data_IF_238922073304
#
_entry.id   IF_238922073304
#
_cell.length_a   1.000
_cell.length_b   1.000
_cell.length_c   1.000
_cell.angle_alpha   90.00
_cell.angle_beta   90.00
_cell.angle_gamma   90.00
#
_symmetry.space_group_name_H-M   'P 1'
#
loop_
_entity.id
_entity.type
_entity.pdbx_description
1 polymer ?
#
# COMPACT_ATOMS: atom_id res chain seq x y z
N UNK A 1 -29.67 -2.52 -12.28
CA UNK A 1 -28.88 -2.44 -11.50
C UNK A 1 -28.35 -0.88 -11.39
N UNK A 2 -28.05 -0.51 -12.39
CA UNK A 2 -27.60 0.95 -12.34
C UNK A 2 -28.60 1.90 -11.84
N UNK A 3 -29.61 1.90 -12.42
CA UNK A 3 -31.17 2.68 -12.12
C UNK A 3 -31.19 3.10 -10.30
N UNK A 4 -31.16 1.65 -9.97
CA UNK A 4 -31.21 1.57 -8.38
C UNK A 4 -30.17 2.65 -7.77
N UNK A 5 -29.10 2.13 -8.13
CA UNK A 5 -27.63 2.94 -7.68
C UNK A 5 -27.52 4.59 -7.82
N UNK A 6 -28.52 4.85 -9.14
CA UNK A 6 -27.93 6.41 -9.27
C UNK A 6 -29.31 7.07 -8.38
N UNK A 7 -30.32 6.33 -8.21
CA UNK A 7 -30.91 6.96 -7.43
C UNK A 7 -31.24 6.87 -5.96
N UNK A 8 -30.37 6.09 -5.30
CA UNK A 8 -29.47 5.85 -3.75
C UNK A 8 -28.93 6.91 -3.93
N UNK A 9 -28.23 6.97 -4.57
CA UNK A 9 -26.70 7.86 -4.75
C UNK A 9 -27.79 9.44 -4.75
N UNK A 10 -28.40 9.78 -5.50
CA UNK A 10 -29.14 10.99 -5.21
C UNK A 10 -29.86 11.25 -3.99
N UNK A 11 -30.14 10.15 -3.40
CA UNK A 11 -31.16 10.40 -2.10
C UNK A 11 -30.45 10.45 -1.49
N UNK A 12 -29.43 10.03 -1.45
CA UNK A 12 -27.84 9.73 0.00
C UNK A 12 -27.45 11.12 -0.26
N UNK A 13 -27.03 12.04 -1.15
CA UNK A 13 -26.46 13.16 -1.65
C UNK A 13 -27.60 14.64 -1.03
N UNK A 14 -28.88 14.34 -1.72
CA UNK A 14 -29.99 15.03 -1.00
C UNK A 14 -29.91 14.86 0.89
N UNK A 15 -29.88 13.58 0.90
CA UNK A 15 -29.95 13.66 2.78
C UNK A 15 -29.21 14.45 3.40
N UNK A 16 -27.54 14.00 3.40
CA UNK A 16 -26.60 14.98 3.27
C UNK A 16 -26.38 16.19 3.32
N UNK A 17 -26.94 16.74 2.20
CA UNK A 17 -27.42 18.48 2.18
C UNK A 17 -28.24 18.76 2.62
N UNK A 18 -29.10 17.96 3.54
CA UNK A 18 -30.01 18.68 4.38
C UNK A 18 -29.93 18.58 5.51
N UNK A 19 -28.99 17.30 6.20
CA UNK A 19 -28.33 17.24 7.56
C UNK A 19 -27.46 18.63 7.47
N UNK A 20 -26.56 19.14 6.56
CA UNK A 20 -25.71 20.33 6.64
C UNK A 20 -24.49 19.79 7.46
N UNK A 21 -23.80 20.71 7.36
CA UNK A 21 -22.57 20.70 8.87
C UNK A 21 -21.22 20.07 8.58
N UNK A 22 -20.71 19.83 8.72
CA UNK A 22 -19.23 19.00 9.18
C UNK A 22 -19.17 17.51 9.74
N UNK A 23 -19.22 16.37 9.14
CA UNK A 23 -19.12 15.38 9.17
C UNK A 23 -18.08 14.49 9.90
N UNK A 24 -17.94 14.23 10.92
CA UNK A 24 -16.98 13.26 11.26
C UNK A 24 -16.96 11.86 11.05
N UNK A 25 -16.99 11.47 9.93
CA UNK A 25 -16.44 9.86 9.29
C UNK A 25 -15.49 9.28 9.51
N UNK A 26 -15.59 7.76 10.02
CA UNK A 26 -14.23 6.59 10.41
C UNK A 26 -14.64 6.28 11.73
N UNK A 27 -13.43 5.40 12.23
CA UNK A 27 -13.41 4.93 13.68
C UNK A 27 -12.62 5.70 14.26
N UNK A 28 -13.21 5.22 15.78
CA UNK A 28 -12.28 5.84 16.88
C UNK A 28 -10.67 5.95 16.79
N UNK A 29 -9.81 6.83 16.31
CA UNK A 29 -8.52 6.97 16.09
C UNK A 29 -8.67 7.96 14.47
N UNK A 30 -9.46 7.42 13.86
CA UNK A 30 -9.37 8.02 12.64
C UNK A 30 -10.03 8.82 11.67
N UNK A 31 -10.76 9.74 12.44
CA UNK A 31 -12.00 10.34 12.27
C UNK A 31 -11.49 11.40 10.88
N UNK A 32 -12.11 11.49 9.68
CA UNK A 32 -11.75 12.46 8.67
C UNK A 32 -13.57 13.12 9.04
N UNK A 33 -12.91 14.70 8.93
CA UNK A 33 -13.65 15.73 8.85
C UNK A 33 -13.99 15.85 7.56
N UNK A 34 -15.61 15.39 7.00
CA UNK A 34 -16.05 15.60 5.71
C UNK A 34 -17.08 17.35 5.62
N UNK A 35 -17.18 18.17 5.10
CA UNK A 35 -17.71 19.44 4.89
C UNK A 35 -19.07 18.80 3.65
N UNK A 36 -20.43 19.00 4.03
CA UNK A 36 -21.40 18.77 3.28
C UNK A 36 -21.47 20.00 1.96
N UNK A 37 -20.80 20.93 2.16
CA UNK A 37 -20.62 22.01 1.22
C UNK A 37 -19.91 21.05 0.05
N UNK A 38 -19.36 20.72 0.29
CA UNK A 38 -18.29 19.55 -1.21
C UNK A 38 -19.74 19.00 -1.61
N UNK A 39 -21.02 18.95 -1.89
CA UNK A 39 -21.74 18.28 -2.31
C UNK A 39 -22.76 19.42 -3.36
N UNK A 40 -22.24 20.38 -3.16
CA UNK A 40 -23.45 21.53 -3.76
C UNK A 40 -23.33 21.51 -5.18
N UNK A 41 -21.99 21.20 -6.19
CA UNK A 41 -21.67 21.61 -7.60
C UNK A 41 -22.51 20.79 -8.35
N UNK A 42 -21.89 20.94 -9.80
CA UNK A 42 -22.40 19.72 -10.40
C UNK A 42 -21.28 18.52 -10.74
N UNK A 43 -21.95 17.26 -10.35
CA UNK A 43 -21.19 16.27 -10.53
C UNK A 43 -21.62 14.88 -10.85
N UNK A 44 -20.74 14.30 -11.84
CA UNK A 44 -21.31 13.06 -12.61
C UNK A 44 -20.86 11.89 -11.78
N UNK A 45 -21.82 10.84 -11.57
CA UNK A 45 -21.71 9.59 -10.67
C UNK A 45 -21.43 8.54 -11.87
N UNK A 46 -20.11 8.22 -12.03
CA UNK A 46 -19.75 7.31 -13.10
C UNK A 46 -19.55 5.92 -11.76
N UNK A 47 -20.33 4.66 -12.49
CA UNK A 47 -20.49 3.23 -12.00
C UNK A 47 -19.78 2.63 -12.85
N UNK A 48 -18.34 2.05 -12.24
CA UNK A 48 -17.67 0.97 -12.58
C UNK A 48 -17.69 -0.25 -11.97
N UNK A 49 -18.07 -1.41 -12.80
CA UNK A 49 -18.28 -2.94 -12.33
C UNK A 49 -17.29 -3.56 -12.90
N UNK A 50 -16.45 -4.23 -11.54
CA UNK A 50 -15.32 -5.52 -11.63
C UNK A 50 -16.28 -6.16 -11.21
N UNK A 51 -16.02 -7.28 -12.10
CA UNK A 51 -16.37 -8.64 -11.68
C UNK A 51 -15.02 -9.48 -11.14
N UNK A 52 -14.70 -9.74 -10.16
CA UNK A 52 -13.66 -9.78 -9.01
C UNK A 52 -13.95 -11.59 -9.16
N UNK A 53 -12.55 -12.39 -9.37
CA UNK A 53 -12.69 -14.14 -9.49
C UNK A 53 -11.26 -13.99 -9.37
N UNK A 54 -10.81 -15.15 -8.56
CA UNK A 54 -8.96 -15.18 -7.98
C UNK A 54 -8.64 -15.49 -10.13
N UNK A 55 -9.62 -16.38 -10.43
CA UNK A 55 -8.91 -16.52 -12.05
C UNK A 55 -8.84 -15.53 -12.72
N UNK A 56 -9.79 -15.09 -13.08
CA UNK A 56 -10.07 -13.02 -13.38
C UNK A 56 -8.49 -12.80 -13.03
N UNK A 57 -8.08 -12.45 -11.50
CA UNK A 57 -7.40 -11.53 -10.79
C UNK A 57 -6.14 -12.26 -11.21
N UNK A 58 -5.57 -13.13 -11.12
CA UNK A 58 -4.42 -14.34 -11.48
C UNK A 58 -4.10 -13.72 -13.27
N UNK A 59 -5.36 -13.82 -13.71
CA UNK A 59 -4.86 -13.48 -15.31
C UNK A 59 -4.64 -11.98 -15.48
N UNK A 60 -5.12 -10.88 -14.76
CA UNK A 60 -4.84 -9.67 -14.47
C UNK A 60 -3.22 -9.65 -14.07
N UNK A 61 -2.89 -10.28 -13.26
CA UNK A 61 -1.42 -9.85 -12.55
C UNK A 61 -0.79 -10.35 -13.55
N UNK A 62 -0.75 -11.70 -14.45
CA UNK A 62 -0.08 -11.99 -15.16
C UNK A 62 -0.23 -11.07 -16.60
N UNK A 63 -0.87 -10.51 -17.05
CA UNK A 63 -0.68 -9.40 -18.18
C UNK A 63 -0.26 -8.62 -17.13
N UNK A 64 -0.21 -7.52 -16.38
CA UNK A 64 0.59 -6.75 -15.45
C UNK A 64 1.99 -7.10 -15.54
N UNK A 65 2.40 -7.99 -15.15
CA UNK A 65 3.57 -8.57 -15.31
C UNK A 65 4.63 -8.79 -16.92
N UNK A 66 3.69 -9.53 -17.61
CA UNK A 66 4.60 -9.13 -19.15
C UNK A 66 4.03 -7.97 -19.59
N UNK A 67 3.30 -7.20 -19.46
CA UNK A 67 3.46 -5.87 -19.45
C UNK A 67 5.07 -4.96 -19.14
N UNK A 68 5.34 -5.42 -18.01
CA UNK A 68 6.87 -5.11 -17.55
C UNK A 68 7.02 -3.64 -17.86
N UNK A 69 8.23 -2.89 -17.97
CA UNK A 69 8.38 -1.48 -18.02
C UNK A 69 7.42 -0.96 -19.17
N UNK A 70 6.73 -1.71 -19.84
CA UNK A 70 6.24 -0.82 -21.34
C UNK A 70 5.39 0.12 -20.76
N UNK A 71 4.42 0.07 -19.63
CA UNK A 71 3.63 0.99 -19.21
C UNK A 71 4.17 1.37 -17.77
N UNK A 72 3.35 2.36 -17.94
CA UNK A 72 3.39 2.98 -16.44
C UNK A 72 2.53 1.90 -15.42
N UNK A 73 3.24 1.99 -13.87
CA UNK A 73 2.58 1.45 -12.76
C UNK A 73 1.22 1.87 -12.27
N UNK A 74 1.15 3.11 -12.68
CA UNK A 74 -0.37 4.05 -12.18
C UNK A 74 -1.09 3.56 -13.69
N UNK A 75 -0.86 3.35 -14.72
CA UNK A 75 -1.58 2.73 -16.19
C UNK A 75 -2.38 1.25 -15.49
N UNK A 76 -0.95 0.37 -14.74
CA UNK A 76 -1.52 -0.63 -14.47
C UNK A 76 -2.84 -1.12 -13.59
N UNK A 77 -2.22 -0.26 -12.23
CA UNK A 77 -3.19 -0.12 -11.47
C UNK A 77 -4.82 0.32 -11.89
N UNK A 78 -4.91 1.79 -12.60
CA UNK A 78 -6.15 1.75 -13.00
C UNK A 78 -6.94 1.20 -14.04
N UNK A 79 -6.23 0.61 -15.42
CA UNK A 79 -6.89 -0.21 -16.36
C UNK A 79 -6.42 -1.46 -16.35
N UNK A 80 -5.56 -2.25 -15.87
CA UNK A 80 -4.96 -3.64 -15.62
C UNK A 80 -6.02 -4.29 -14.21
N UNK A 81 -5.23 -3.90 -13.16
CA UNK A 81 -5.81 -4.57 -11.81
C UNK A 81 -7.33 -4.17 -11.85
N UNK A 82 -7.99 -2.55 -12.23
CA UNK A 82 -9.06 -1.94 -12.04
C UNK A 82 -9.13 -1.77 -10.47
N UNK A 83 -7.94 -1.43 -9.72
CA UNK A 83 -7.87 -1.36 -8.32
C UNK A 83 -9.21 -0.47 -8.08
N UNK A 84 -10.18 -0.42 -6.65
CA UNK A 84 -11.40 0.35 -6.37
C UNK A 84 -10.94 1.51 -6.31
N UNK A 85 -9.26 1.89 -5.38
CA UNK A 85 -8.67 3.22 -4.40
C UNK A 85 -6.93 2.95 -5.68
N UNK A 86 -6.87 3.37 -6.94
CA UNK A 86 -5.44 3.65 -7.36
C UNK A 86 -4.69 4.22 -6.41
N UNK A 87 -5.29 5.45 -6.45
CA UNK A 87 -4.09 6.34 -5.67
C UNK A 87 -4.28 6.10 -4.49
N UNK A 88 -5.10 5.62 -4.02
CA UNK A 88 -4.59 4.89 -2.31
C UNK A 88 -3.36 4.12 -1.99
N UNK A 89 -3.84 3.26 -3.50
CA UNK A 89 -2.69 2.55 -3.36
C UNK A 89 -0.96 2.69 -4.00
N UNK A 90 -1.30 3.47 -4.58
CA UNK A 90 -0.11 4.58 -4.82
C UNK A 90 0.60 5.19 -4.03
N UNK A 91 -0.38 5.40 -2.94
CA UNK A 91 0.23 6.34 -1.13
C UNK A 91 0.83 5.39 -0.83
N UNK A 92 -0.04 3.90 -0.51
CA UNK A 92 0.87 3.42 0.39
C UNK A 92 2.49 2.68 -0.23
N UNK A 93 2.51 2.35 -1.69
CA UNK A 93 3.44 2.09 -2.09
C UNK A 93 4.51 3.18 -2.09
N UNK A 94 4.80 4.38 -2.30
CA UNK A 94 5.76 5.55 -2.15
C UNK A 94 6.05 5.83 -0.23
N UNK A 95 4.78 5.17 0.63
CA UNK A 95 5.21 5.08 2.09
C UNK A 95 6.27 4.10 2.22
N UNK A 96 5.94 3.24 1.78
CA UNK A 96 6.58 1.56 2.32
C UNK A 96 8.36 2.02 1.22
N UNK A 97 8.51 2.71 0.00
CA UNK A 97 9.38 2.71 -0.53
C UNK A 97 10.29 4.17 0.40
N UNK A 98 9.73 5.02 0.97
CA UNK A 98 10.26 6.17 1.89
C UNK A 98 11.21 5.05 3.37
N UNK A 99 10.11 4.30 3.76
CA UNK A 99 10.89 3.26 4.69
C UNK A 99 12.23 2.47 3.90
N UNK A 100 11.71 1.76 2.91
CA UNK A 100 13.60 1.25 2.37
C UNK A 100 14.41 2.54 2.13
N UNK A 101 13.84 3.53 1.25
CA UNK A 101 14.83 4.58 1.64
C UNK A 101 15.60 5.24 2.60
N UNK A 102 14.53 5.18 3.82
CA UNK A 102 15.12 5.66 5.02
C UNK A 102 14.46 5.11 6.43
N UNK A 103 15.10 3.57 6.85
CA UNK A 103 15.24 3.37 8.01
C UNK A 103 14.97 3.72 9.12
N UNK A 104 14.76 5.17 9.31
CA UNK A 104 14.82 6.56 10.20
C UNK A 104 12.97 6.31 10.49
N UNK A 105 12.91 6.40 9.34
CA UNK A 105 10.95 6.53 8.91
C UNK A 105 10.28 5.39 9.66
N UNK A 106 10.91 4.61 9.04
CA UNK A 106 10.00 2.84 9.36
C UNK A 106 10.44 2.82 10.65
N UNK A 107 11.51 2.88 11.27
CA UNK A 107 11.52 3.29 13.25
C UNK A 107 10.55 4.28 14.13
N UNK A 108 10.65 5.36 13.54
CA UNK A 108 9.78 6.57 13.48
C UNK A 108 8.20 6.22 13.81
N UNK A 109 7.88 5.04 12.61
CA UNK A 109 6.14 4.89 12.12
C UNK A 109 6.19 4.31 13.48
N UNK A 110 7.35 2.92 13.54
CA UNK A 110 6.64 1.47 14.63
C UNK A 110 6.75 2.03 15.74
N UNK A 111 7.47 3.70 16.13
CA UNK A 111 7.15 4.41 17.63
C UNK A 111 5.62 4.34 17.49
N UNK A 112 5.58 5.39 16.60
CA UNK A 112 4.33 6.15 16.68
C UNK A 112 2.40 4.11 17.21
N UNK A 113 3.11 3.78 16.51
CA UNK A 113 2.21 2.26 16.01
C UNK A 113 2.12 1.76 18.15
N UNK A 114 3.29 2.11 18.32
CA UNK A 114 3.88 1.16 19.88
C UNK A 114 2.95 1.81 20.77
N UNK A 115 3.06 3.56 20.56
CA UNK A 115 2.30 4.46 21.09
C UNK A 115 0.71 4.27 21.34
N UNK A 116 0.36 4.12 19.99
CA UNK A 116 -0.94 4.06 19.55
C UNK A 116 -1.87 2.96 20.39
N UNK A 117 -1.15 1.58 20.80
CA UNK A 117 -0.87 0.58 21.31
C UNK A 117 -0.84 0.56 22.42
N UNK A 118 0.07 1.16 23.34
CA UNK A 118 0.04 1.50 24.62
C UNK A 118 -1.12 2.09 25.33
N UNK A 119 -1.97 3.65 23.82
CA UNK A 119 -2.91 4.10 24.29
C UNK A 119 -4.23 2.85 24.37
N UNK A 120 -4.09 2.07 23.52
CA UNK A 120 -5.18 1.40 24.09
C UNK A 120 -5.07 -0.03 24.95
N UNK A 121 -3.90 0.40 25.76
CA UNK A 121 -3.40 -0.87 27.01
C UNK A 121 -2.82 -1.68 26.70
N UNK A 122 -1.93 -1.95 25.50
CA UNK A 122 -0.47 -2.95 25.87
C UNK A 122 0.74 -2.07 26.68
N UNK A 123 0.96 -3.01 27.93
CA UNK A 123 1.75 -2.52 28.97
C UNK A 123 3.21 -2.43 28.49
N UNK A 124 3.43 -3.84 27.42
CA UNK A 124 4.62 -3.86 26.82
C UNK A 124 4.89 -2.53 25.72
N UNK A 125 4.28 -2.38 25.61
CA UNK A 125 4.20 -1.10 23.87
C UNK A 125 4.86 -0.15 24.46
N UNK A 126 4.73 0.56 25.52
CA UNK A 126 5.11 2.32 25.93
C UNK A 126 6.76 1.56 26.06
N UNK A 127 7.24 0.56 26.78
CA UNK A 127 8.62 0.65 26.89
C UNK A 127 9.15 -0.11 25.54
N UNK A 128 8.93 -0.50 24.93
CA UNK A 128 8.96 -0.35 23.73
C UNK A 128 9.45 0.61 22.76
N UNK A 129 8.21 1.10 22.69
CA UNK A 129 8.41 2.51 22.04
C UNK A 129 9.76 3.25 22.49
N UNK A 130 9.69 3.27 23.53
CA UNK A 130 10.71 3.73 24.24
C UNK A 130 12.16 3.97 24.03
N UNK A 131 12.79 2.11 23.84
CA UNK A 131 13.74 1.21 23.71
C UNK A 131 14.05 2.09 21.89
N UNK A 132 12.92 1.66 20.94
CA UNK A 132 13.51 2.12 19.59
C UNK A 132 13.36 3.53 20.04
N UNK A 133 12.78 4.58 20.19
CA UNK A 133 13.15 5.94 20.61
C UNK A 133 14.69 6.22 20.74
N UNK A 134 14.80 5.75 22.13
CA UNK A 134 16.41 5.59 22.18
C UNK A 134 17.70 5.78 21.26
N UNK A 135 17.08 4.09 20.90
CA UNK A 135 18.06 3.49 19.28
C UNK A 135 18.54 4.61 18.17
N UNK A 136 17.03 5.13 18.00
CA UNK A 136 17.26 6.21 16.84
C UNK A 136 17.96 7.73 17.58
N UNK A 137 17.44 8.19 18.61
CA UNK A 137 18.54 8.96 18.88
C UNK A 137 19.90 8.73 19.04
N UNK A 138 20.47 7.61 19.13
CA UNK A 138 21.73 7.51 19.10
C UNK A 138 22.59 7.34 17.48
N UNK A 139 21.67 6.92 17.09
CA UNK A 139 22.01 6.69 15.47
C UNK A 139 21.86 8.15 14.43
N UNK A 140 20.81 8.54 15.27
CA UNK A 140 20.59 10.18 14.62
C UNK A 140 22.15 10.93 14.98
N UNK A 141 22.35 11.16 16.39
CA UNK A 141 23.86 11.47 17.06
C UNK A 141 25.31 10.91 16.39
N UNK A 142 25.26 9.94 16.03
CA UNK A 142 26.24 9.28 15.10
C UNK A 142 26.57 9.65 13.65
N UNK A 143 25.20 9.82 13.36
CA UNK A 143 24.75 10.02 11.50
C UNK A 143 25.52 12.00 11.90
N UNK A 144 25.05 12.53 12.81
CA UNK A 144 25.33 13.80 12.96
C UNK A 144 26.87 14.57 13.28
N UNK A 145 27.58 13.32 13.94
CA UNK A 145 29.11 13.28 14.10
C UNK A 145 30.10 13.24 12.97
N UNK A 146 29.28 12.84 11.91
CA UNK A 146 30.06 12.09 11.04
C UNK A 146 30.21 10.82 10.61
N UNK A 147 29.78 10.14 11.46
CA UNK A 147 29.87 8.28 11.37
C UNK A 147 28.67 7.81 11.05
N UNK A 148 28.67 7.73 9.35
CA UNK A 148 27.62 6.96 8.83
C UNK A 148 27.12 6.13 9.75
N UNK A 149 26.06 5.28 10.32
CA UNK A 149 26.13 4.28 10.67
C UNK A 149 25.90 3.44 9.31
N UNK A 150 26.20 2.08 9.28
CA UNK A 150 25.81 0.97 8.51
C UNK A 150 24.14 0.26 9.25
N UNK A 151 23.63 1.45 8.50
CA UNK A 151 22.16 0.53 8.29
C UNK A 151 21.96 -0.21 7.79
N UNK A 152 20.78 -1.48 8.03
CA UNK A 152 20.80 -2.17 6.89
C UNK A 152 20.40 -2.08 5.44
N UNK A 153 21.52 -2.35 4.51
CA UNK A 153 21.35 -1.80 3.11
C UNK A 153 20.06 -2.32 3.09
N UNK A 154 19.42 -1.40 1.77
CA UNK A 154 17.83 -1.02 1.34
C UNK A 154 17.87 -3.07 0.26
N UNK A 155 17.36 -3.81 1.01
CA UNK A 155 16.76 -4.79 -0.05
C UNK A 155 16.48 -4.65 -1.35
N UNK A 156 17.06 -5.42 -2.20
CA UNK A 156 16.80 -5.02 -3.87
C UNK A 156 15.38 -5.72 -3.88
N UNK A 157 14.28 -4.52 -4.74
CA UNK A 157 13.37 -5.08 -4.90
C UNK A 157 12.91 -6.47 -6.24
N UNK A 158 12.44 -7.82 -5.23
CA UNK A 158 11.95 -8.55 -6.07
C UNK A 158 11.03 -8.18 -7.04
N UNK A 159 11.75 -8.62 -8.30
CA UNK A 159 10.61 -8.37 -9.21
C UNK A 159 9.62 -9.78 -9.66
N UNK A 160 8.49 -9.13 -9.69
CA UNK A 160 7.32 -9.97 -10.38
C UNK A 160 7.65 -10.97 -11.08
N UNK A 161 7.88 -12.45 -10.64
CA UNK A 161 7.77 -13.68 -11.40
C UNK A 161 6.09 -13.87 -11.95
N UNK A 162 6.18 -14.49 -13.09
CA UNK A 162 5.15 -14.63 -13.64
C UNK A 162 4.77 -15.90 -13.29
N UNK A 163 4.42 -16.22 -12.60
CA UNK A 163 3.83 -17.88 -12.21
C UNK A 163 2.56 -18.74 -13.00
N UNK A 164 2.15 -18.16 -14.44
CA UNK A 164 1.34 -18.69 -15.27
C UNK A 164 2.16 -18.21 -16.82
N UNK A 165 2.04 -19.86 -17.04
CA UNK A 165 2.49 -19.66 -18.59
C UNK A 165 1.55 -19.83 -19.34
N UNK A 166 1.25 -18.31 -19.98
CA UNK A 166 0.36 -18.17 -20.84
C UNK A 166 0.52 -19.15 -22.32
N UNK A 167 1.18 -20.31 -22.57
CA UNK A 167 1.16 -20.91 -23.49
C UNK A 167 0.89 -22.16 -22.83
N UNK A 168 -0.42 -23.10 -23.05
CA UNK A 168 -0.47 -24.38 -22.62
C UNK A 168 0.33 -25.23 -23.56
N UNK A 169 1.21 -25.72 -22.64
CA UNK A 169 2.42 -26.68 -23.11
C UNK A 169 2.72 -27.81 -22.18
N UNK A 170 2.85 -28.80 -22.50
CA UNK A 170 2.74 -30.00 -21.61
C UNK A 170 4.16 -29.94 -20.80
N UNK A 171 4.53 -30.22 -19.18
CA UNK A 171 5.16 -30.75 -18.95
C UNK A 171 6.38 -30.88 -18.39
N UNK A 172 6.77 -30.34 -17.38
CA UNK A 172 8.18 -30.94 -16.73
C UNK A 172 9.24 -30.35 -16.63
N UNK A 173 9.76 -29.74 -15.45
CA UNK A 173 11.13 -29.13 -15.41
C UNK A 173 11.31 -28.11 -14.15
N UNK A 174 11.60 -28.95 -12.98
CA UNK A 174 11.68 -28.62 -11.51
C UNK A 174 13.18 -27.33 -11.82
N UNK A 175 13.35 -26.70 -10.12
CA UNK A 175 14.33 -26.15 -10.43
C UNK A 175 15.78 -26.47 -10.02
N UNK A 176 16.80 -25.87 -10.10
CA UNK A 176 17.78 -25.68 -9.75
C UNK A 176 18.91 -25.31 -10.61
N UNK A 177 19.21 -23.85 -11.17
CA UNK A 177 20.67 -23.61 -11.31
C UNK A 177 20.89 -22.92 -10.46
N UNK A 178 21.10 -22.46 -9.26
CA UNK A 178 21.75 -21.87 -8.45
C UNK A 178 23.19 -22.40 -7.66
N UNK A 179 23.90 -23.21 -8.14
CA UNK A 179 24.56 -24.24 -7.39
C UNK A 179 25.56 -24.67 -8.48
N UNK A 180 26.36 -24.01 -9.16
CA UNK A 180 27.86 -24.02 -9.85
C UNK A 180 28.80 -22.85 -9.62
N UNK A 181 28.33 -22.40 -8.83
CA UNK A 181 29.84 -21.23 -8.36
C UNK A 181 30.17 -21.02 -7.47
N UNK A 182 30.35 -22.36 -6.44
CA UNK A 182 31.09 -22.36 -5.19
C UNK A 182 32.28 -22.96 -4.79
N UNK A 183 32.41 -23.84 -6.12
CA UNK A 183 33.96 -25.19 -6.25
C UNK A 183 34.86 -24.83 -7.15
N UNK A 184 35.00 -23.34 -7.32
CA UNK A 184 36.67 -23.10 -7.93
C UNK A 184 36.97 -22.12 -7.66
N UNK A 185 37.12 -22.19 -6.24
CA UNK A 185 38.66 -21.86 -5.84
C UNK A 185 38.33 -22.00 -4.03
N UNK A 186 39.40 -23.28 -4.00
CA UNK A 186 40.12 -23.49 -2.86
C UNK A 186 40.87 -24.44 -3.28
#
# INVERSE_FOLDING_TARGET
KAGINEQLTRMFTKQMLQIGGTLKLGTPGHRKSFSASILEGEYETKYRYTARSPVTDAGLYSLAASAGNAISEKYKRENIYQLEDPDGEENQLRWEEAERISPAIKINRTIQALMDRAEDGDEDAEFEAELLSAEMGVNLRQMLSGEVPTGPKPQAEDEPTQVLSMFGGEGGGGPAQSQRQAEEEA
#
